data_IF_405529990877
#
_entry.id   IF_405529990877
#
_cell.length_a   1.000
_cell.length_b   1.000
_cell.length_c   1.000
_cell.angle_alpha   90.00
_cell.angle_beta   90.00
_cell.angle_gamma   90.00
#
_symmetry.space_group_name_H-M   'P 1'
#
loop_
_entity.id
_entity.type
_entity.pdbx_description
1 polymer ?
#
# COMPACT_ATOMS: atom_id res chain seq x y z
N UNK A 1 -10.25 -22.55 -2.88
CA UNK A 1 -11.11 -23.22 -2.95
C UNK A 1 -11.68 -24.25 -2.00
N UNK A 2 -10.66 -25.51 -1.47
CA UNK A 2 -10.77 -26.08 -0.67
C UNK A 2 -11.87 -26.02 0.97
N UNK A 3 -11.35 -24.91 1.24
CA UNK A 3 -12.65 -24.42 2.49
C UNK A 3 -14.18 -23.69 2.42
N UNK A 4 -14.17 -23.31 1.06
CA UNK A 4 -15.11 -22.95 0.55
C UNK A 4 -16.18 -24.56 0.37
N UNK A 5 -15.86 -25.49 0.04
CA UNK A 5 -16.60 -26.74 -0.23
C UNK A 5 -16.91 -27.19 1.21
N UNK A 6 -16.42 -26.82 2.39
CA UNK A 6 -16.52 -27.78 3.15
C UNK A 6 -17.82 -26.80 4.18
N UNK A 7 -17.89 -25.37 3.70
CA UNK A 7 -19.10 -24.76 4.09
C UNK A 7 -20.34 -25.02 3.78
N UNK A 8 -20.19 -25.36 2.56
CA UNK A 8 -21.20 -26.06 2.03
C UNK A 8 -22.15 -27.26 2.15
N UNK A 9 -20.83 -27.82 2.53
CA UNK A 9 -21.96 -29.04 3.28
C UNK A 9 -22.44 -28.86 4.46
N UNK A 10 -22.25 -28.16 5.28
CA UNK A 10 -22.44 -27.73 6.76
C UNK A 10 -23.80 -27.72 6.35
N UNK A 11 -24.32 -26.82 5.45
CA UNK A 11 -25.20 -26.12 5.71
C UNK A 11 -26.63 -26.52 4.69
N UNK A 12 -25.91 -27.83 4.02
CA UNK A 12 -27.12 -28.75 3.58
C UNK A 12 -27.72 -30.09 4.53
N UNK A 13 -26.77 -30.45 5.43
CA UNK A 13 -27.41 -30.96 6.83
C UNK A 13 -28.02 -30.42 7.91
N UNK A 14 -28.56 -29.06 7.84
CA UNK A 14 -29.12 -28.39 9.17
C UNK A 14 -30.76 -28.78 8.72
N UNK A 15 -31.02 -28.61 7.01
CA UNK A 15 -32.74 -28.03 6.99
C UNK A 15 -33.51 -29.64 7.27
N UNK A 16 -32.96 -30.69 7.70
CA UNK A 16 -33.81 -32.19 7.16
C UNK A 16 -33.72 -32.68 8.65
N UNK A 17 -33.59 -31.83 9.59
CA UNK A 17 -34.21 -32.19 10.93
C UNK A 17 -35.48 -31.62 11.10
N UNK A 18 -36.57 -32.45 10.83
CA UNK A 18 -38.03 -31.97 11.89
C UNK A 18 -37.95 -32.93 12.32
N UNK A 19 -38.39 -32.29 14.03
CA UNK A 19 -38.60 -32.90 15.19
C UNK A 19 -39.56 -33.99 15.47
N UNK A 20 -39.14 -35.15 15.33
CA UNK A 20 -40.14 -36.13 15.47
C UNK A 20 -40.67 -36.53 17.09
N UNK A 21 -41.54 -35.88 17.08
CA UNK A 21 -42.05 -36.13 18.66
C UNK A 21 -42.26 -37.65 19.06
N UNK A 22 -41.40 -37.96 19.86
CA UNK A 22 -41.37 -38.96 20.25
C UNK A 22 -42.52 -39.69 21.18
N UNK A 23 -43.59 -40.45 20.65
CA UNK A 23 -44.58 -41.11 21.63
C UNK A 23 -43.52 -42.44 22.15
N UNK A 24 -43.79 -42.27 23.40
CA UNK A 24 -42.72 -43.19 24.81
C UNK A 24 -43.30 -44.35 25.04
N UNK A 25 -43.88 -45.65 24.11
CA UNK A 25 -44.62 -46.43 23.65
C UNK A 25 -44.09 -47.57 22.64
N UNK A 26 -42.53 -47.77 22.84
CA UNK A 26 -41.88 -48.78 22.05
C UNK A 26 -40.64 -49.59 23.03
N UNK A 27 -40.80 -50.96 22.74
CA UNK A 27 -39.78 -51.96 23.56
C UNK A 27 -38.24 -51.56 22.37
N UNK A 28 -37.26 -51.66 23.60
CA UNK A 28 -36.27 -51.15 23.44
C UNK A 28 -35.67 -52.03 21.76
N UNK A 29 -36.45 -52.79 21.40
CA UNK A 29 -35.79 -53.24 19.88
C UNK A 29 -36.49 -52.85 19.24
N UNK A 30 -37.41 -52.43 19.00
CA UNK A 30 -38.36 -51.65 18.30
C UNK A 30 -37.43 -50.01 18.22
N UNK A 31 -37.00 -49.51 19.57
CA UNK A 31 -36.15 -48.32 18.96
C UNK A 31 -34.44 -48.24 18.30
N UNK A 32 -34.04 -49.87 18.33
CA UNK A 32 -32.88 -50.54 18.25
C UNK A 32 -32.98 -50.67 16.24
N UNK A 33 -34.08 -51.02 16.00
CA UNK A 33 -34.20 -51.32 14.58
C UNK A 33 -34.51 -49.81 14.05
N UNK A 34 -35.50 -49.42 14.29
CA UNK A 34 -35.31 -47.79 13.98
C UNK A 34 -34.20 -47.22 13.70
N UNK A 35 -33.51 -47.11 14.80
CA UNK A 35 -32.16 -46.70 14.97
C UNK A 35 -31.34 -47.14 13.59
N UNK A 36 -31.41 -48.41 13.08
CA UNK A 36 -30.14 -49.11 12.42
C UNK A 36 -30.86 -48.95 11.13
N UNK A 37 -32.32 -48.96 10.64
CA UNK A 37 -32.87 -48.57 9.39
C UNK A 37 -32.74 -46.76 9.03
N UNK A 38 -32.73 -46.14 10.36
CA UNK A 38 -31.93 -44.56 10.09
C UNK A 38 -30.64 -44.54 9.72
N UNK A 39 -29.45 -45.22 10.29
CA UNK A 39 -28.77 -45.43 10.16
C UNK A 39 -28.20 -46.16 8.41
N UNK A 40 -28.95 -47.44 8.44
CA UNK A 40 -28.67 -47.47 6.41
C UNK A 40 -29.28 -46.56 5.67
N UNK A 41 -30.06 -45.65 5.87
CA UNK A 41 -30.51 -44.87 5.42
C UNK A 41 -29.67 -43.56 5.22
N UNK A 42 -29.05 -43.00 6.24
CA UNK A 42 -27.81 -42.10 5.83
C UNK A 42 -27.04 -42.45 5.22
N UNK A 43 -26.63 -43.59 5.77
CA UNK A 43 -25.22 -44.29 4.22
C UNK A 43 -25.50 -44.28 3.44
N UNK A 44 -26.86 -44.50 2.79
CA UNK A 44 -27.13 -44.53 1.17
C UNK A 44 -26.93 -43.01 0.75
N UNK A 45 -27.67 -42.27 1.57
CA UNK A 45 -27.69 -40.86 1.23
C UNK A 45 -26.02 -40.05 0.89
N UNK A 46 -25.44 -40.68 1.84
CA UNK A 46 -23.91 -40.35 2.35
C UNK A 46 -23.28 -41.20 0.85
N UNK A 47 -23.41 -41.65 0.72
CA UNK A 47 -23.07 -42.34 -0.37
C UNK A 47 -22.92 -41.82 -1.78
N UNK A 48 -24.59 -41.52 -1.98
CA UNK A 48 -25.00 -41.06 -2.78
C UNK A 48 -24.38 -39.78 -3.12
N UNK A 49 -24.33 -38.86 -1.92
CA UNK A 49 -23.74 -37.47 -2.27
C UNK A 49 -22.45 -37.53 -2.53
N UNK A 50 -21.47 -38.29 -2.10
CA UNK A 50 -19.77 -38.95 -2.37
C UNK A 50 -19.80 -38.82 -3.71
N UNK A 51 -20.86 -39.75 -4.04
CA UNK A 51 -20.90 -40.31 -5.83
C UNK A 51 -21.37 -39.24 -6.73
N UNK A 52 -22.09 -38.37 -6.40
CA UNK A 52 -22.20 -37.11 -7.24
C UNK A 52 -20.83 -36.15 -6.94
N UNK A 53 -20.76 -35.75 -5.50
CA UNK A 53 -19.46 -35.19 -5.43
C UNK A 53 -18.04 -35.20 -6.47
N UNK A 54 -18.13 -36.47 -6.84
CA UNK A 54 -16.96 -37.01 -7.62
C UNK A 54 -17.38 -37.04 -8.79
N UNK A 55 -18.79 -37.46 -9.35
CA UNK A 55 -18.68 -36.85 -10.47
C UNK A 55 -18.81 -35.66 -10.99
N UNK A 56 -19.03 -34.60 -9.93
CA UNK A 56 -19.08 -33.23 -9.93
C UNK A 56 -17.56 -32.66 -10.63
N UNK A 57 -16.52 -33.50 -9.26
CA UNK A 57 -14.92 -32.96 -9.60
C UNK A 57 -14.17 -33.59 -11.22
N UNK A 58 -15.05 -34.26 -11.37
CA UNK A 58 -14.47 -35.45 -12.80
C UNK A 58 -14.95 -34.31 -13.72
N UNK A 59 -16.39 -33.78 -13.61
CA UNK A 59 -16.62 -32.43 -14.88
C UNK A 59 -15.91 -31.90 -14.90
N UNK A 60 -15.22 -30.90 -13.46
CA UNK A 60 -14.54 -30.11 -13.47
C UNK A 60 -13.59 -30.06 -13.64
N UNK A 61 -12.80 -31.18 -13.64
CA UNK A 61 -11.37 -31.84 -13.81
C UNK A 61 -11.13 -32.12 -15.66
N UNK A 62 -12.57 -32.05 -16.09
CA UNK A 62 -12.41 -32.35 -17.36
C UNK A 62 -12.92 -30.98 -18.37
N UNK A 63 -13.25 -30.14 -17.72
CA UNK A 63 -13.89 -28.75 -17.82
C UNK A 63 -12.34 -27.97 -18.06
N UNK A 64 -11.42 -28.71 -17.08
CA UNK A 64 -10.15 -27.43 -16.87
C UNK A 64 -8.88 -27.95 -17.74
N UNK A 65 -9.50 -29.44 -18.03
CA UNK A 65 -8.35 -30.68 -18.72
C UNK A 65 -8.71 -30.42 -20.57
N UNK A 66 -9.79 -29.54 -21.04
CA UNK A 66 -9.91 -28.87 -22.37
C UNK A 66 -8.93 -27.88 -22.07
N UNK A 67 -7.62 -27.60 -22.42
CA UNK A 67 -7.83 -26.63 -22.95
C UNK A 67 -8.09 -25.46 -24.04
N UNK A 68 -9.22 -24.55 -23.58
CA UNK A 68 -9.06 -23.70 -24.69
C UNK A 68 -7.98 -23.24 -25.50
N UNK A 69 -8.14 -23.39 -26.57
CA UNK A 69 -7.00 -23.16 -27.44
C UNK A 69 -6.41 -21.63 -26.95
N UNK A 70 -5.38 -21.33 -25.89
CA UNK A 70 -4.77 -20.11 -25.93
C UNK A 70 -4.20 -19.81 -26.88
N UNK A 71 -5.00 -19.23 -28.29
CA UNK A 71 -4.47 -18.60 -29.45
C UNK A 71 -3.73 -17.23 -28.94
N UNK A 72 -2.23 -17.79 -28.33
CA UNK A 72 -1.50 -16.52 -28.41
C UNK A 72 -0.64 -16.32 -30.22
N UNK A 73 -2.00 -15.14 -30.99
CA UNK A 73 -1.59 -14.41 -31.84
C UNK A 73 -0.15 -14.30 -31.71
N UNK A 74 1.03 -14.61 -32.37
CA UNK A 74 2.18 -14.22 -32.67
C UNK A 74 2.35 -13.24 -33.39
N UNK A 75 1.25 -11.90 -32.48
CA UNK A 75 1.31 -10.67 -32.94
C UNK A 75 2.47 -10.03 -32.02
N UNK A 76 3.90 -10.26 -32.37
CA UNK A 76 4.73 -9.28 -31.51
C UNK A 76 3.97 -7.54 -31.47
N UNK A 77 3.07 -7.10 -30.88
CA UNK A 77 2.74 -6.25 -30.95
C UNK A 77 2.85 -5.36 -29.60
N UNK A 78 3.18 -4.41 -29.74
CA UNK A 78 3.81 -3.21 -28.15
C UNK A 78 2.29 -3.67 -27.75
N UNK A 79 1.08 -4.14 -28.00
CA UNK A 79 -0.17 -4.47 -27.41
C UNK A 79 -0.09 -4.98 -25.81
N UNK A 80 0.70 -6.45 -25.65
CA UNK A 80 0.31 -7.60 -25.34
C UNK A 80 -0.21 -9.02 -25.99
N UNK A 81 -0.73 -9.93 -25.08
CA UNK A 81 -1.46 -10.77 -25.73
C UNK A 81 -2.73 -10.92 -25.52
N UNK A 82 -3.65 -11.68 -26.39
CA UNK A 82 -5.04 -11.59 -26.03
C UNK A 82 -5.28 -13.58 -25.48
N UNK A 83 -6.58 -13.04 -24.68
CA UNK A 83 -7.26 -14.09 -23.90
C UNK A 83 -8.63 -14.01 -24.47
N UNK A 84 -9.20 -14.27 -25.44
CA UNK A 84 -10.45 -14.15 -25.36
C UNK A 84 -10.76 -12.78 -25.82
N UNK A 85 -11.89 -12.20 -25.44
CA UNK A 85 -11.77 -10.73 -25.81
C UNK A 85 -10.89 -9.71 -24.43
N UNK A 86 -9.74 -10.29 -23.99
CA UNK A 86 -9.03 -9.39 -23.47
C UNK A 86 -7.97 -9.47 -23.35
N UNK A 87 -7.39 -8.25 -23.83
CA UNK A 87 -5.99 -8.03 -23.65
C UNK A 87 -5.12 -8.13 -22.87
N UNK A 88 -4.01 -8.30 -22.44
CA UNK A 88 -3.19 -8.23 -21.38
C UNK A 88 -1.87 -8.24 -21.29
N UNK A 89 -1.72 -6.86 -20.90
CA UNK A 89 -0.19 -6.10 -21.01
C UNK A 89 0.50 -6.53 -19.51
N UNK A 90 1.67 -7.34 -19.21
CA UNK A 90 2.61 -7.47 -18.43
C UNK A 90 3.57 -6.10 -18.68
N UNK A 91 3.94 -5.48 -17.26
CA UNK A 91 5.11 -4.56 -17.09
C UNK A 91 5.74 -4.64 -15.91
N UNK A 92 6.78 -3.74 -15.29
CA UNK A 92 7.27 -3.95 -13.96
C UNK A 92 9.04 -3.64 -14.50
N UNK A 93 9.39 -3.87 -13.04
CA UNK A 93 10.91 -3.96 -13.45
C UNK A 93 11.77 -5.02 -12.66
N UNK A 94 13.16 -5.43 -13.50
CA UNK A 94 14.14 -6.01 -11.74
C UNK A 94 14.62 -5.03 -11.78
N UNK A 95 14.87 -4.39 -10.26
CA UNK A 95 15.63 -4.08 -9.60
C UNK A 95 16.65 -4.38 -8.65
N UNK A 96 17.70 -3.83 -8.70
CA UNK A 96 18.83 -4.30 -7.74
C UNK A 96 19.74 -2.90 -7.30
N UNK A 97 19.43 -2.66 -5.70
CA UNK A 97 20.27 -1.82 -4.64
C UNK A 97 21.35 -2.18 -4.16
N UNK A 98 22.51 -1.66 -4.33
CA UNK A 98 23.20 -1.59 -2.77
C UNK A 98 23.17 0.09 -1.91
N UNK A 99 22.89 -0.43 -0.54
CA UNK A 99 22.90 0.95 0.23
C UNK A 99 24.05 0.78 0.85
N UNK A 100 24.46 1.70 1.25
CA UNK A 100 25.96 1.89 2.38
C UNK A 100 25.30 2.97 2.95
N UNK A 101 24.92 2.81 4.49
CA UNK A 101 23.97 3.86 5.32
C UNK A 101 24.75 3.87 6.23
N UNK A 102 24.98 5.14 7.16
CA UNK A 102 25.30 5.72 8.21
C UNK A 102 24.10 6.21 9.32
N UNK A 103 23.67 5.92 10.03
CA UNK A 103 23.31 6.29 10.95
C UNK A 103 24.10 7.48 12.24
N UNK A 104 23.89 8.50 13.36
CA UNK A 104 24.29 8.86 13.86
C UNK A 104 24.09 8.20 15.37
N UNK A 105 22.91 7.62 15.10
CA UNK A 105 22.33 6.71 16.89
C UNK A 105 21.99 6.01 16.22
N UNK A 106 22.09 4.86 17.06
CA UNK A 106 21.80 3.13 17.13
C UNK A 106 21.75 2.82 15.57
N UNK A 107 21.23 1.66 15.23
CA UNK A 107 20.94 1.09 13.56
C UNK A 107 19.83 0.15 13.93
N UNK A 108 19.95 -0.65 12.79
CA UNK A 108 18.52 -1.28 12.49
C UNK A 108 19.22 -3.07 11.94
N UNK A 109 18.41 -3.84 12.25
CA UNK A 109 18.84 -5.37 12.28
C UNK A 109 18.78 -5.70 10.94
N UNK A 110 19.33 -6.84 10.55
CA UNK A 110 19.05 -6.65 9.04
C UNK A 110 17.98 -7.33 8.55
N UNK A 111 17.06 -7.09 7.46
CA UNK A 111 16.07 -7.14 7.10
C UNK A 111 15.30 -6.52 7.43
N UNK A 112 15.29 -5.28 7.99
CA UNK A 112 14.66 -4.42 8.55
C UNK A 112 14.41 -3.60 7.56
N UNK A 113 13.00 -3.12 6.82
CA UNK A 113 12.85 -2.16 5.55
C UNK A 113 13.69 -0.84 5.47
N UNK A 114 14.13 -0.40 6.90
CA UNK A 114 14.30 1.06 7.09
C UNK A 114 15.61 1.02 6.35
N UNK A 115 16.60 -0.05 6.37
CA UNK A 115 17.94 -0.43 5.44
C UNK A 115 17.90 -0.44 3.71
N UNK A 116 16.50 -0.57 3.32
CA UNK A 116 16.24 -0.57 1.70
C UNK A 116 16.07 0.58 1.69
N UNK A 117 15.05 1.50 2.27
CA UNK A 117 14.77 2.70 1.57
C UNK A 117 14.82 3.58 2.73
N UNK A 118 14.40 5.25 2.74
CA UNK A 118 14.86 6.52 3.95
C UNK A 118 13.16 6.46 4.04
N UNK A 119 13.02 6.20 5.22
CA UNK A 119 11.96 6.05 6.24
C UNK A 119 12.03 7.71 7.66
N UNK A 120 11.50 8.57 6.71
CA UNK A 120 12.41 10.02 7.88
C UNK A 120 11.80 9.61 9.63
N UNK A 121 10.30 9.16 10.07
CA UNK A 121 9.98 9.05 10.91
C UNK A 121 11.01 8.00 12.02
N UNK A 122 11.55 7.17 10.85
CA UNK A 122 12.25 5.67 11.53
C UNK A 122 13.17 6.20 11.78
N UNK A 123 14.44 7.23 11.55
CA UNK A 123 15.80 7.36 11.83
C UNK A 123 15.90 7.74 13.06
N UNK A 124 16.96 7.06 14.24
CA UNK A 124 17.30 6.84 14.97
C UNK A 124 17.44 8.24 15.85
N UNK A 125 17.34 8.78 16.88
CA UNK A 125 17.90 10.14 17.49
C UNK A 125 18.95 9.46 18.90
N UNK A 126 19.46 10.38 19.44
CA UNK A 126 20.35 10.13 20.45
C UNK A 126 21.08 11.24 20.55
N UNK A 127 22.28 10.91 21.24
CA UNK A 127 23.35 11.75 21.61
C UNK A 127 24.30 11.96 20.71
N UNK A 128 23.93 11.45 19.74
CA UNK A 128 25.40 11.22 18.80
C UNK A 128 26.95 9.94 19.08
N UNK A 129 26.49 9.18 20.07
CA UNK A 129 27.55 8.83 21.10
C UNK A 129 27.81 7.28 20.19
N UNK A 130 27.10 6.81 19.56
CA UNK A 130 26.15 5.73 18.96
C UNK A 130 25.77 4.69 17.51
N UNK A 131 26.89 5.64 16.67
CA UNK A 131 26.84 5.73 14.92
C UNK A 131 27.06 4.38 14.78
N UNK A 132 25.96 3.83 13.73
CA UNK A 132 26.15 2.11 13.10
C UNK A 132 25.98 2.88 11.19
N UNK A 133 27.14 1.81 10.99
CA UNK A 133 27.26 2.29 9.39
C UNK A 133 26.73 0.33 9.10
N UNK A 134 26.14 0.26 8.29
CA UNK A 134 25.43 -0.89 7.53
C UNK A 134 25.77 -1.01 5.52
N UNK A 135 25.82 -2.17 5.57
CA UNK A 135 25.96 -2.39 3.79
C UNK A 135 24.91 -3.08 3.09
N UNK A 136 24.08 -2.73 2.49
CA UNK A 136 23.23 -3.78 2.37
C UNK A 136 22.89 -4.23 0.68
N UNK A 137 22.39 -4.81 0.42
CA UNK A 137 22.17 -5.24 -1.00
C UNK A 137 21.08 -6.20 -1.54
N UNK A 138 19.95 -5.41 -2.17
CA UNK A 138 18.97 -5.89 -2.27
C UNK A 138 17.93 -5.88 -3.70
N UNK A 139 16.81 -6.48 -4.08
CA UNK A 139 16.25 -6.84 -5.02
C UNK A 139 14.81 -6.49 -4.52
N UNK A 140 14.06 -6.07 -3.56
CA UNK A 140 13.00 -6.49 -3.23
C UNK A 140 12.32 -5.27 -3.75
N UNK A 141 12.54 -3.92 -4.29
CA UNK A 141 12.40 -3.24 -5.08
C UNK A 141 11.59 -3.79 -6.45
N UNK A 142 12.26 -4.31 -7.13
CA UNK A 142 11.64 -5.92 -8.20
C UNK A 142 9.82 -5.61 -8.38
N UNK A 143 9.27 -5.23 -9.33
CA UNK A 143 8.03 -4.97 -9.68
C UNK A 143 7.41 -5.81 -10.55
N UNK A 144 6.23 -6.06 -10.36
CA UNK A 144 5.41 -6.72 -11.17
C UNK A 144 3.70 -6.38 -11.66
N UNK A 145 3.62 -6.02 -12.74
CA UNK A 145 2.06 -5.60 -13.14
C UNK A 145 2.01 -6.31 -14.11
N UNK A 146 0.40 -6.55 -14.11
CA UNK A 146 -0.65 -7.07 -14.95
C UNK A 146 -1.65 -6.24 -15.09
N UNK A 147 -2.12 -5.66 -16.45
CA UNK A 147 -3.20 -4.95 -17.02
C UNK A 147 -3.83 -5.95 -17.90
N UNK A 148 -5.07 -6.29 -17.41
CA UNK A 148 -6.46 -6.48 -18.37
C UNK A 148 -7.26 -5.89 -18.77
N UNK A 149 -7.44 -5.79 -20.19
CA UNK A 149 -8.30 -4.95 -20.89
C UNK A 149 -9.71 -5.63 -22.18
N UNK A 150 -10.51 -4.99 -21.55
CA UNK A 150 -11.61 -5.19 -22.98
C UNK A 150 -12.67 -4.27 -23.10
N UNK A 151 -13.19 -4.38 -24.05
CA UNK A 151 -14.35 -3.58 -24.47
C UNK A 151 -15.60 -4.14 -23.55
N UNK A 152 -16.58 -3.18 -23.14
CA UNK A 152 -17.78 -3.54 -22.42
C UNK A 152 -18.64 -2.37 -22.63
N UNK A 153 -19.54 -2.69 -23.60
CA UNK A 153 -20.55 -1.77 -23.91
C UNK A 153 -19.87 -0.68 -24.52
N UNK A 154 -19.16 -0.24 -25.44
CA UNK A 154 -18.49 0.59 -26.05
C UNK A 154 -17.80 1.79 -25.64
N UNK A 155 -17.35 0.89 -24.21
CA UNK A 155 -16.12 1.78 -22.95
C UNK A 155 -15.35 0.85 -22.72
N UNK A 156 -13.94 1.02 -22.61
CA UNK A 156 -12.33 -0.22 -21.88
C UNK A 156 -12.97 -0.49 -20.50
N UNK A 157 -13.02 -1.29 -20.17
CA UNK A 157 -13.10 -2.07 -19.09
C UNK A 157 -11.60 -2.05 -18.59
N UNK A 158 -10.82 -1.71 -17.42
CA UNK A 158 -9.53 -2.38 -17.49
C UNK A 158 -8.83 -3.15 -15.79
N UNK A 159 -8.59 -3.96 -15.45
CA UNK A 159 -8.17 -4.72 -14.60
C UNK A 159 -6.93 -4.30 -14.13
N UNK A 160 -6.33 -4.21 -13.00
CA UNK A 160 -4.34 -3.94 -12.76
C UNK A 160 -4.39 -4.29 -11.98
N UNK A 161 -2.88 -4.94 -11.72
CA UNK A 161 -2.49 -5.34 -10.17
C UNK A 161 -1.21 -5.35 -10.48
N UNK A 162 -0.20 -5.09 -9.39
CA UNK A 162 0.74 -4.57 -9.14
C UNK A 162 1.20 -5.36 -7.66
N UNK A 163 2.96 -5.56 -7.83
CA UNK A 163 2.76 -6.21 -6.78
C UNK A 163 5.04 -5.92 -6.62
N UNK A 164 5.04 -5.88 -5.43
CA UNK A 164 6.67 -6.00 -5.30
C UNK A 164 7.18 -6.49 -4.28
N UNK A 165 8.30 -6.94 -3.48
CA UNK A 165 8.84 -7.34 -2.66
C UNK A 165 8.82 -7.21 -0.85
N UNK A 166 9.14 -5.45 -1.56
CA UNK A 166 9.25 -4.81 -0.03
C UNK A 166 8.43 -4.96 0.97
N UNK A 167 8.38 -4.65 2.26
CA UNK A 167 7.83 -4.59 3.43
C UNK A 167 6.75 -5.62 3.53
N UNK A 168 7.44 -7.45 2.73
CA UNK A 168 7.16 -8.02 3.52
C UNK A 168 7.30 -8.88 4.52
N UNK A 169 6.30 -9.20 5.47
CA UNK A 169 6.47 -9.80 6.84
C UNK A 169 6.74 -11.29 6.84
N UNK A 170 6.94 -11.47 5.34
CA UNK A 170 7.09 -13.11 4.87
C UNK A 170 8.85 -13.29 3.99
N UNK A 171 9.24 -13.97 5.09
CA UNK A 171 10.73 -14.35 4.57
C UNK A 171 11.64 -13.71 4.84
N UNK A 172 13.08 -14.05 4.98
CA UNK A 172 14.46 -13.19 5.21
C UNK A 172 15.56 -13.68 4.84
N UNK A 173 16.55 -12.67 4.77
CA UNK A 173 17.85 -13.15 4.53
C UNK A 173 18.61 -14.44 5.09
N UNK A 174 18.06 -14.69 6.23
CA UNK A 174 18.80 -15.20 7.30
C UNK A 174 19.03 -17.21 6.33
N UNK A 175 17.55 -17.52 6.02
CA UNK A 175 17.80 -18.77 6.02
C UNK A 175 17.57 -18.48 3.90
N UNK A 176 17.24 -17.93 3.32
CA UNK A 176 17.01 -18.20 1.25
C UNK A 176 17.19 -16.93 1.10
N UNK A 177 17.39 -15.68 1.43
CA UNK A 177 16.73 -14.56 1.12
C UNK A 177 15.29 -14.63 0.24
N UNK A 178 14.33 -15.12 0.94
CA UNK A 178 13.19 -15.66 -0.07
C UNK A 178 12.47 -14.30 0.72
N UNK A 179 11.18 -13.13 -0.66
CA UNK A 179 10.35 -12.36 0.22
C UNK A 179 9.08 -12.93 -0.42
N UNK A 180 7.73 -12.77 0.02
CA UNK A 180 6.74 -12.56 0.14
C UNK A 180 6.17 -11.47 -1.56
N UNK A 181 5.71 -11.87 -2.12
CA UNK A 181 4.80 -10.37 -3.03
C UNK A 181 3.58 -9.86 -2.36
N UNK A 182 3.96 -8.46 -2.30
CA UNK A 182 3.07 -7.42 -1.55
C UNK A 182 2.25 -6.58 -2.70
N UNK A 183 0.92 -6.83 -2.40
CA UNK A 183 0.05 -6.21 -3.33
C UNK A 183 0.20 -4.80 -3.07
N UNK A 184 0.40 -4.13 -4.08
CA UNK A 184 0.44 -2.47 -4.20
C UNK A 184 -0.70 -2.19 -4.78
N UNK A 185 -1.07 -2.15 -5.53
CA UNK A 185 -2.13 -1.67 -6.35
C UNK A 185 -2.99 -2.65 -6.76
N UNK A 186 -4.74 -2.91 -7.12
CA UNK A 186 -5.35 -3.81 -7.54
C UNK A 186 -6.32 -3.02 -7.65
N UNK A 187 -7.04 -2.61 -8.89
CA UNK A 187 -8.28 -2.03 -9.22
C UNK A 187 -8.80 -2.58 -9.94
N UNK A 188 -10.45 -2.24 -10.60
CA UNK A 188 -11.10 -2.15 -11.79
C UNK A 188 -11.26 -0.56 -11.95
N UNK A 189 -11.10 -0.30 -13.54
CA UNK A 189 -11.30 1.39 -14.04
C UNK A 189 -12.42 0.78 -15.28
N UNK A 190 -13.52 1.62 -14.92
CA UNK A 190 -14.51 1.60 -16.24
C UNK A 190 -15.43 2.76 -16.26
N UNK A 191 -15.54 3.95 -17.15
CA UNK A 191 -15.96 5.04 -17.68
C UNK A 191 -15.71 5.96 -16.77
N UNK A 192 -14.54 6.29 -16.58
CA UNK A 192 -14.37 7.36 -15.32
C UNK A 192 -14.47 6.49 -13.85
N UNK A 193 -14.55 5.89 -13.32
CA UNK A 193 -15.21 5.09 -12.06
C UNK A 193 -13.79 4.19 -11.94
N UNK A 194 -13.28 3.94 -10.82
CA UNK A 194 -12.28 3.20 -10.22
C UNK A 194 -12.25 2.52 -8.72
N UNK A 195 -12.38 1.63 -8.87
CA UNK A 195 -12.83 0.99 -7.35
C UNK A 195 -11.15 -0.23 -7.22
N UNK A 196 -10.72 -0.52 -6.05
CA UNK A 196 -9.97 -1.07 -5.08
C UNK A 196 -8.52 -0.41 -4.79
N UNK A 197 -7.66 -1.19 -4.55
CA UNK A 197 -6.74 -0.24 -4.16
C UNK A 197 -5.45 0.38 -5.20
N UNK A 198 -6.11 1.49 -5.37
CA UNK A 198 -4.95 2.81 -5.54
C UNK A 198 -4.33 3.96 -5.17
N UNK A 199 -3.00 4.35 -5.66
CA UNK A 199 -2.55 5.83 -4.75
C UNK A 199 -3.78 6.73 -4.59
N UNK A 200 -3.85 7.17 -3.06
CA UNK A 200 -4.69 8.13 -3.07
C UNK A 200 -5.25 9.39 -3.90
N UNK A 201 -6.09 9.72 -4.05
CA UNK A 201 -6.42 10.76 -5.09
C UNK A 201 -5.77 12.13 -4.28
N UNK A 202 -5.34 11.78 -3.29
CA UNK A 202 -4.59 13.56 -2.81
C UNK A 202 -3.59 13.22 -2.97
N UNK A 203 -2.38 12.32 -3.78
CA UNK A 203 -1.58 12.19 -3.92
C UNK A 203 -1.19 12.80 -5.35
N UNK A 204 -0.61 13.40 -5.75
CA UNK A 204 -0.16 13.51 -7.71
C UNK A 204 1.35 13.10 -7.87
N UNK A 205 1.31 11.43 -8.29
CA UNK A 205 1.94 11.01 -8.57
C UNK A 205 3.40 11.24 -10.00
N UNK A 206 2.91 12.70 -10.40
CA UNK A 206 3.72 13.03 -11.25
C UNK A 206 5.33 13.93 -10.57
N UNK A 207 4.77 14.77 -9.40
CA UNK A 207 5.41 15.34 -8.56
C UNK A 207 5.99 14.31 -7.89
N UNK A 208 6.58 13.16 -7.72
CA UNK A 208 7.39 12.09 -7.19
C UNK A 208 8.96 12.95 -7.66
N UNK A 209 9.61 12.84 -7.12
CA UNK A 209 11.26 13.02 -7.68
C UNK A 209 11.81 11.67 -8.17
N UNK A 210 12.23 11.87 -9.31
CA UNK A 210 13.61 10.91 -9.99
C UNK A 210 14.49 10.35 -9.10
N UNK A 211 14.50 9.04 -8.53
CA UNK A 211 16.12 8.88 -7.36
C UNK A 211 16.70 7.72 -8.22
N UNK A 212 17.92 7.08 -7.89
CA UNK A 212 18.13 5.70 -7.91
C UNK A 212 17.42 5.14 -7.15
N UNK A 213 17.50 5.48 -5.74
CA UNK A 213 16.51 4.65 -4.81
C UNK A 213 15.28 4.04 -4.74
N UNK A 214 14.65 3.34 -4.25
CA UNK A 214 13.15 3.07 -4.48
C UNK A 214 12.68 4.56 -4.07
N UNK A 215 12.86 5.20 -3.12
CA UNK A 215 11.91 6.17 -2.84
C UNK A 215 13.25 7.38 -1.92
N UNK A 216 12.82 8.63 -2.36
CA UNK A 216 13.92 9.37 -1.69
C UNK A 216 12.95 11.05 -1.57
N UNK A 217 13.63 11.43 -0.37
CA UNK A 217 12.42 12.98 -0.22
C UNK A 217 11.36 12.45 0.42
N UNK A 218 11.38 11.43 1.47
CA UNK A 218 9.80 11.17 2.53
C UNK A 218 8.96 11.84 3.10
N UNK A 219 10.06 12.95 3.53
CA UNK A 219 9.38 13.80 4.85
C UNK A 219 8.09 14.42 4.37
N UNK A 220 8.21 15.46 3.10
CA UNK A 220 7.46 16.30 2.81
C UNK A 220 6.06 15.40 1.65
N UNK A 221 6.64 14.42 1.75
CA UNK A 221 5.93 13.74 0.36
C UNK A 221 4.21 13.29 0.87
N UNK A 222 3.07 13.28 -0.18
CA UNK A 222 2.08 12.35 0.15
C UNK A 222 2.34 11.13 -0.74
N UNK A 223 2.37 9.91 0.23
CA UNK A 223 2.76 9.12 -0.41
C UNK A 223 2.43 7.89 -0.10
N UNK A 224 0.78 7.24 0.18
CA UNK A 224 -0.22 6.75 0.40
C UNK A 224 -1.09 5.62 -0.74
N UNK A 225 -1.05 4.24 -0.98
CA UNK A 225 -2.19 3.85 -1.26
C UNK A 225 -2.98 2.86 -0.65
N UNK A 226 -4.72 2.63 -0.81
CA UNK A 226 -5.66 2.50 0.00
C UNK A 226 -6.52 1.98 -0.71
N UNK A 227 -7.33 0.90 0.03
CA UNK A 227 -8.77 1.02 -0.84
C UNK A 227 -9.86 2.15 -1.08
N UNK A 228 -10.25 2.40 -2.50
CA UNK A 228 -10.94 3.28 -2.69
C UNK A 228 -11.77 3.31 -3.43
N UNK A 229 -12.98 4.25 -3.58
CA UNK A 229 -13.84 4.11 -4.72
C UNK A 229 -13.44 5.36 -5.57
N UNK A 230 -13.17 5.92 -6.64
CA UNK A 230 -12.70 7.03 -7.32
C UNK A 230 -14.03 7.48 -8.27
N UNK A 231 -13.97 8.77 -8.67
CA UNK A 231 -14.77 9.13 -9.97
C UNK A 231 -14.10 10.34 -10.36
N UNK A 232 -13.64 9.97 -11.91
CA UNK A 232 -12.84 11.00 -12.80
C UNK A 232 -13.48 11.61 -13.73
N UNK A 233 -14.08 13.02 -13.71
CA UNK A 233 -14.63 13.53 -15.21
C UNK A 233 -13.99 15.16 -15.08
N UNK A 234 -13.67 15.20 -16.43
CA UNK A 234 -12.67 15.85 -17.06
C UNK A 234 -11.54 16.26 -16.11
N UNK A 235 -11.11 17.55 -15.35
CA UNK A 235 -10.09 17.24 -14.61
C UNK A 235 -10.16 17.41 -12.86
N UNK A 236 -11.22 17.23 -12.75
CA UNK A 236 -11.86 16.47 -11.35
C UNK A 236 -11.69 15.29 -11.17
N UNK A 237 -11.73 14.81 -9.96
CA UNK A 237 -11.55 13.74 -9.15
C UNK A 237 -11.82 13.25 -7.63
N UNK A 238 -13.05 12.49 -7.60
CA UNK A 238 -13.49 12.55 -6.21
C UNK A 238 -13.47 10.90 -5.95
N UNK A 239 -12.77 11.54 -4.33
CA UNK A 239 -12.49 9.27 -4.04
C UNK A 239 -13.66 9.59 -2.34
N UNK A 240 -14.19 8.12 -1.83
CA UNK A 240 -13.98 7.45 -0.96
C UNK A 240 -13.11 6.96 -0.57
N UNK A 241 -11.99 7.06 0.24
CA UNK A 241 -10.93 6.38 0.52
C UNK A 241 -11.06 5.37 1.82
N UNK A 242 -10.10 4.28 2.15
CA UNK A 242 -10.21 3.87 3.50
C UNK A 242 -9.29 4.70 5.05
N UNK A 243 -10.03 5.40 5.55
CA UNK A 243 -9.83 6.24 6.51
C UNK A 243 -9.10 5.66 7.75
N UNK A 244 -8.42 4.80 7.80
CA UNK A 244 -7.30 4.30 8.52
C UNK A 244 -6.16 5.83 9.22
N UNK A 245 -6.24 5.79 10.50
CA UNK A 245 -5.75 6.62 10.88
C UNK A 245 -4.11 5.65 12.12
N UNK A 246 -3.33 6.45 12.33
CA UNK A 246 -2.34 6.49 13.47
C UNK A 246 -2.49 7.56 14.50
N UNK A 247 -2.69 6.77 15.85
CA UNK A 247 -2.50 8.34 16.78
C UNK A 247 -1.44 7.65 18.30
N UNK A 248 -1.23 8.60 18.81
CA UNK A 248 -0.38 8.51 20.30
C UNK A 248 -1.64 8.41 21.32
N UNK A 249 -1.51 6.83 21.76
CA UNK A 249 -2.54 6.85 23.25
C UNK A 249 -2.27 7.64 24.62
N UNK A 250 -3.19 7.38 25.01
CA UNK A 250 -2.93 8.53 26.40
C UNK A 250 -1.97 8.38 27.50
N UNK A 251 -1.28 6.95 26.93
CA UNK A 251 -0.19 6.42 28.16
C UNK A 251 1.12 5.98 26.88
N UNK A 252 2.37 6.99 27.56
CA UNK A 252 3.40 6.71 26.45
C UNK A 252 3.47 6.86 24.95
N UNK A 253 4.30 6.86 24.69
CA UNK A 253 4.88 7.61 22.97
C UNK A 253 4.42 6.57 21.69
N UNK A 254 3.93 5.63 22.18
CA UNK A 254 3.53 4.55 21.51
C UNK A 254 2.69 4.79 20.06
N UNK A 255 2.70 4.51 19.09
CA UNK A 255 1.63 4.20 17.90
C UNK A 255 0.13 3.21 17.95
N UNK A 256 -0.55 3.42 17.77
CA UNK A 256 -1.86 2.88 17.93
C UNK A 256 -2.66 3.50 16.51
N UNK A 257 -3.14 2.15 15.54
CA UNK A 257 -4.14 2.32 14.64
C UNK A 257 -5.27 2.60 14.99
N UNK A 258 -5.61 3.35 14.49
CA UNK A 258 -7.36 4.15 14.51
C UNK A 258 -8.07 3.72 13.67
N UNK A 259 -9.20 2.37 13.57
CA UNK A 259 -9.62 1.72 12.08
C UNK A 259 -11.19 1.56 12.69
N UNK A 260 -11.49 2.64 14.01
CA UNK A 260 -13.02 2.61 14.41
C UNK A 260 -13.79 3.87 13.62
N UNK A 261 -13.24 4.08 12.49
CA UNK A 261 -13.83 4.88 11.49
C UNK A 261 -15.33 4.70 11.04
N UNK A 262 -16.37 5.82 11.25
CA UNK A 262 -17.45 5.39 10.87
C UNK A 262 -17.95 5.95 9.21
N UNK A 263 -17.05 6.71 8.89
CA UNK A 263 -16.96 7.31 7.96
C UNK A 263 -15.87 7.13 6.93
N UNK A 264 -15.52 7.18 5.72
CA UNK A 264 -14.57 6.72 4.82
C UNK A 264 -13.79 8.72 4.89
N UNK A 265 -12.50 8.35 4.38
CA UNK A 265 -12.10 9.93 4.08
C UNK A 265 -12.38 10.07 2.20
N UNK A 266 -13.04 11.73 2.60
CA UNK A 266 -13.23 11.99 1.60
C UNK A 266 -12.33 13.23 0.63
N UNK A 267 -11.65 12.87 -0.34
CA UNK A 267 -11.37 12.89 -1.17
C UNK A 267 -11.40 14.09 -2.40
N UNK A 268 -11.25 15.30 -2.81
CA UNK A 268 -11.34 15.85 -4.07
C UNK A 268 -9.95 16.50 -4.36
N UNK A 269 -9.82 16.71 -5.74
CA UNK A 269 -8.48 16.99 -6.45
C UNK A 269 -9.21 17.08 -7.97
N UNK A 270 -8.54 18.69 -7.93
CA UNK A 270 -8.29 19.08 -9.84
C UNK A 270 -7.23 19.26 -10.38
N UNK A 271 -7.01 18.99 -11.22
CA UNK A 271 -6.00 18.49 -12.05
C UNK A 271 -5.79 19.44 -13.26
N UNK A 272 -4.71 20.29 -13.68
CA UNK A 272 -4.57 21.34 -14.06
C UNK A 272 -3.24 20.57 -15.47
N UNK A 273 -3.32 20.75 -16.51
CA UNK A 273 -2.70 20.42 -17.59
C UNK A 273 -2.40 21.05 -18.35
N UNK A 274 -1.50 21.62 -19.16
CA UNK A 274 -0.72 22.30 -20.00
C UNK A 274 0.62 22.20 -20.79
N UNK A 275 1.20 22.90 -21.03
CA UNK A 275 2.60 23.09 -22.36
C UNK A 275 3.78 23.30 -21.29
N UNK A 276 3.11 23.59 -19.91
CA UNK A 276 4.09 23.57 -19.18
C UNK A 276 4.20 22.85 -18.42
N UNK A 277 3.41 21.57 -18.37
CA UNK A 277 3.43 20.45 -17.12
C UNK A 277 2.54 20.34 -16.92
N UNK A 278 2.21 19.81 -15.84
CA UNK A 278 0.66 19.50 -14.64
C UNK A 278 1.01 19.96 -12.79
N UNK A 279 -0.39 20.68 -13.26
CA UNK A 279 -0.16 20.82 -11.57
C UNK A 279 -1.74 20.06 -10.80
N UNK A 280 -1.89 19.34 -9.25
CA UNK A 280 -3.00 19.85 -8.92
C UNK A 280 -3.08 20.50 -7.71
N UNK A 281 -4.09 20.61 -7.28
CA UNK A 281 -4.85 20.70 -6.09
C UNK A 281 -5.67 20.01 -5.47
N UNK A 282 -5.58 19.35 -4.47
CA UNK A 282 -6.33 18.24 -3.83
C UNK A 282 -6.91 19.17 -1.91
N UNK A 283 -7.97 18.03 -1.80
CA UNK A 283 -8.29 18.55 -0.27
C UNK A 283 -8.57 17.13 -0.11
N UNK A 284 -8.76 17.31 1.31
CA UNK A 284 -8.96 16.26 2.12
C UNK A 284 -10.06 16.19 3.57
N UNK A 285 -11.16 15.72 3.64
CA UNK A 285 -11.83 15.70 5.21
C UNK A 285 -11.73 14.41 5.59
N UNK A 286 -11.58 14.13 6.91
CA UNK A 286 -11.46 12.62 7.57
C UNK A 286 -11.73 13.11 9.22
N UNK A 287 -12.51 11.44 9.40
CA UNK A 287 -12.49 11.32 10.73
C UNK A 287 -11.44 10.76 11.93
N UNK A 288 -11.05 11.21 12.62
CA UNK A 288 -10.06 10.73 13.80
C UNK A 288 -10.50 10.14 14.95
N UNK A 289 -10.87 8.41 14.65
CA UNK A 289 -11.54 7.85 16.08
C UNK A 289 -11.06 6.28 16.39
N UNK A 290 -10.90 6.30 17.73
CA UNK A 290 -10.85 5.31 18.29
C UNK A 290 -11.64 4.98 19.40
N UNK A 291 -11.75 3.84 19.09
CA UNK A 291 -12.31 2.96 20.26
C UNK A 291 -12.31 2.18 20.87
N UNK A 292 -11.78 1.98 22.61
CA UNK A 292 -11.38 1.13 23.47
C UNK A 292 -12.48 0.15 24.13
N UNK A 293 -12.59 -1.26 24.47
CA UNK A 293 -13.39 -1.65 24.67
C UNK A 293 -14.25 -1.15 26.19
N UNK A 294 -13.56 -0.12 26.66
CA UNK A 294 -13.71 0.46 28.19
C UNK A 294 -14.23 1.78 28.26
N UNK A 295 -13.83 2.81 27.15
CA UNK A 295 -14.55 4.02 27.05
C UNK A 295 -14.87 4.08 25.54
N UNK A 296 -15.67 4.94 25.53
CA UNK A 296 -16.33 5.30 24.02
C UNK A 296 -15.33 6.09 23.63
N UNK A 297 -15.00 6.38 22.25
CA UNK A 297 -14.18 6.94 21.65
C UNK A 297 -14.71 8.18 21.62
N UNK A 298 -14.27 9.01 21.81
CA UNK A 298 -14.50 10.25 21.08
C UNK A 298 -13.97 10.67 19.60
N UNK A 299 -14.37 11.32 18.69
CA UNK A 299 -13.89 11.61 17.24
C UNK A 299 -13.14 12.76 16.73
N UNK A 300 -12.43 13.01 16.54
CA UNK A 300 -11.95 14.43 15.96
C UNK A 300 -11.74 14.61 14.51
N UNK A 301 -12.06 15.52 14.05
CA UNK A 301 -12.42 16.03 12.52
C UNK A 301 -10.71 16.66 12.14
N UNK A 302 -10.06 15.63 10.95
CA UNK A 302 -8.84 16.24 9.98
C UNK A 302 -9.31 16.38 8.89
N UNK A 303 -8.63 17.57 8.66
CA UNK A 303 -8.49 17.93 7.11
C UNK A 303 -6.91 18.30 6.63
N UNK A 304 -6.61 18.07 4.95
CA UNK A 304 -5.94 18.62 4.69
C UNK A 304 -5.82 19.24 2.73
N UNK A 305 -4.98 20.28 2.67
CA UNK A 305 -4.92 20.70 1.39
C UNK A 305 -3.55 20.63 0.86
N UNK A 306 -3.20 20.35 -0.53
CA UNK A 306 -1.70 19.59 -1.19
C UNK A 306 -2.30 20.62 -2.29
N UNK A 307 -1.05 21.23 -3.13
CA UNK A 307 -0.67 21.59 -4.36
C UNK A 307 0.62 20.81 -4.71
N UNK A 308 0.54 20.38 -5.76
CA UNK A 308 1.56 19.39 -5.98
C UNK A 308 1.93 19.62 -8.05
N UNK A 309 3.15 18.90 -8.10
CA UNK A 309 3.11 19.38 -9.80
C UNK A 309 4.25 18.61 -9.75
N UNK A 310 4.48 19.31 -11.78
CA UNK A 310 5.56 18.70 -12.47
C UNK A 310 5.63 20.01 -13.93
N UNK A 311 6.40 20.70 -13.82
CA UNK A 311 6.30 22.18 -14.49
C UNK A 311 7.62 21.87 -14.96
N UNK A 312 8.13 22.03 -16.56
CA UNK A 312 9.19 22.32 -17.35
C UNK A 312 9.84 23.43 -17.11
N UNK A 313 11.05 23.68 -16.58
CA UNK A 313 12.22 24.51 -16.64
C UNK A 313 13.21 23.86 -17.45
N UNK A 314 13.38 25.06 -18.62
CA UNK A 314 14.10 24.91 -19.42
C UNK A 314 13.95 23.55 -20.53
N UNK A 315 15.52 22.41 -20.44
CA UNK A 315 15.56 21.08 -20.96
C UNK A 315 15.00 19.96 -19.79
N UNK A 316 14.78 20.91 -18.26
CA UNK A 316 14.66 19.93 -17.11
C UNK A 316 13.47 20.14 -16.69
N UNK A 317 12.71 19.31 -15.81
CA UNK A 317 11.84 19.32 -14.81
C UNK A 317 11.52 19.81 -13.43
N UNK A 318 10.90 20.58 -13.07
CA UNK A 318 11.03 20.84 -11.25
C UNK A 318 9.25 20.13 -10.99
N UNK A 319 9.52 19.39 -9.94
CA UNK A 319 8.80 18.56 -9.59
C UNK A 319 8.49 19.18 -7.70
N UNK A 320 7.22 19.22 -7.41
CA UNK A 320 7.16 20.06 -5.97
C UNK A 320 5.83 19.53 -5.52
N UNK A 321 5.92 19.11 -4.11
CA UNK A 321 4.29 19.07 -3.62
C UNK A 321 4.38 20.35 -2.07
N UNK A 322 3.57 20.49 -1.46
CA UNK A 322 2.63 21.43 -0.61
C UNK A 322 2.09 21.00 -0.16
N UNK A 323 1.82 20.57 1.30
CA UNK A 323 1.10 19.51 1.81
C UNK A 323 0.71 20.33 3.42
N UNK A 324 -0.45 20.41 3.71
CA UNK A 324 -0.60 20.60 5.37
C UNK A 324 -2.40 20.98 5.38
N UNK A 325 -2.22 20.17 6.59
CA UNK A 325 -2.93 20.22 7.50
C UNK A 325 -3.20 19.88 8.74
N UNK A 326 -4.45 19.09 9.97
CA UNK A 326 -4.65 18.68 10.75
C UNK A 326 -5.10 17.16 10.67
N UNK A 327 -4.44 16.06 11.39
CA UNK A 327 -4.72 15.12 11.16
C UNK A 327 -4.13 13.94 10.30
N UNK A 328 -3.08 14.53 9.49
CA UNK A 328 -2.47 14.00 8.05
C UNK A 328 -2.08 12.65 8.61
N UNK A 329 -0.97 12.21 9.19
CA UNK A 329 -0.84 11.32 9.99
C UNK A 329 0.32 10.51 8.52
N UNK A 330 -0.48 9.45 8.60
CA UNK A 330 -0.44 8.44 6.96
C UNK A 330 -0.01 9.21 5.91
N UNK A 331 -1.01 9.63 5.69
CA UNK A 331 -0.72 10.34 4.21
C UNK A 331 0.42 11.15 4.42
N UNK A 332 1.03 12.16 4.59
CA UNK A 332 2.22 12.53 4.66
C UNK A 332 3.35 11.76 5.48
N UNK A 333 4.84 12.12 4.94
CA UNK A 333 6.09 11.45 5.79
C UNK A 333 5.82 10.17 5.80
N UNK A 334 5.41 9.32 5.09
CA UNK A 334 5.44 7.79 5.36
C UNK A 334 5.04 7.87 6.74
N UNK A 335 3.91 8.61 7.29
CA UNK A 335 3.57 8.49 8.59
C UNK A 335 4.73 8.92 9.83
N UNK A 336 5.57 9.44 9.70
CA UNK A 336 6.63 9.82 10.45
C UNK A 336 6.08 10.46 11.86
N UNK A 337 4.77 11.40 11.76
CA UNK A 337 3.91 12.18 12.63
C UNK A 337 2.54 11.40 12.69
N UNK A 338 2.08 11.04 14.04
CA UNK A 338 0.75 10.30 13.91
C UNK A 338 -0.47 11.13 13.93
N UNK A 339 -1.58 10.82 13.10
CA UNK A 339 -2.50 11.77 13.11
C UNK A 339 -3.32 12.76 13.89
N UNK A 340 -3.29 12.16 15.58
CA UNK A 340 -3.76 12.51 16.54
C UNK A 340 -3.05 12.27 17.71
N UNK A 341 -3.39 12.39 19.17
CA UNK A 341 -3.06 12.13 19.99
C UNK A 341 -4.35 11.78 20.70
N UNK A 342 -4.20 11.24 22.25
CA UNK A 342 -5.25 11.17 23.21
C UNK A 342 -5.06 11.99 24.19
N UNK A 343 -5.95 12.65 24.46
CA UNK A 343 -5.36 13.55 25.83
C UNK A 343 -5.30 13.11 26.80
N UNK A 344 -4.53 12.96 27.96
CA UNK A 344 -4.50 12.03 29.11
C UNK A 344 -5.50 12.26 30.19
N UNK A 345 -6.16 13.63 30.31
CA UNK A 345 -6.89 14.44 31.18
C UNK A 345 -8.00 14.20 30.66
N UNK A 346 -8.39 14.36 29.51
CA UNK A 346 -10.24 14.55 29.27
C UNK A 346 -10.64 12.77 27.92
N UNK A 347 -9.40 12.00 27.61
CA UNK A 347 -9.61 11.28 27.09
C UNK A 347 -10.03 11.39 25.35
N UNK A 348 -10.31 12.71 25.30
CA UNK A 348 -10.26 12.59 23.87
C UNK A 348 -9.10 12.50 22.65
N UNK A 349 -9.55 12.62 21.40
CA UNK A 349 -8.71 12.74 20.22
C UNK A 349 -8.63 14.04 19.59
N UNK A 350 -7.53 14.20 19.97
CA UNK A 350 -6.80 16.09 19.43
C UNK A 350 -6.08 15.60 17.67
N UNK A 351 -6.71 16.26 17.16
CA UNK A 351 -5.74 16.30 15.41
C UNK A 351 -4.27 16.93 15.71
N UNK A 352 -3.58 16.42 15.13
CA UNK A 352 -1.94 16.97 15.03
C UNK A 352 -1.60 17.70 14.00
N UNK A 353 -1.95 19.10 14.06
CA UNK A 353 -1.36 19.92 12.85
C UNK A 353 -0.08 19.44 12.33
N UNK A 354 0.13 19.31 11.05
CA UNK A 354 1.45 19.45 10.35
C UNK A 354 1.06 19.70 8.78
N UNK A 355 2.72 20.13 8.34
CA UNK A 355 2.73 20.95 6.82
C UNK A 355 4.18 20.27 6.83
N UNK A 356 4.32 20.33 5.42
CA UNK A 356 5.47 19.90 4.45
C UNK A 356 5.30 19.62 3.42
N UNK A 357 6.77 19.57 2.93
CA UNK A 357 6.65 19.57 0.96
C UNK A 357 7.94 19.25 0.66
N UNK A 358 8.30 19.51 -0.80
CA UNK A 358 9.40 19.19 -1.09
C UNK A 358 9.46 19.37 -2.46
N UNK A 359 10.52 19.93 -3.08
CA UNK A 359 10.96 20.64 -4.25
C UNK A 359 12.31 19.16 -4.83
N UNK A 360 12.10 19.20 -6.21
CA UNK A 360 13.28 18.63 -6.78
C UNK A 360 13.08 18.70 -8.39
N UNK A 361 14.50 19.07 -8.68
CA UNK A 361 14.98 19.49 -10.32
C UNK A 361 15.67 18.11 -10.76
N UNK A 362 14.89 17.61 -11.63
CA UNK A 362 15.63 16.85 -12.88
C UNK A 362 16.51 17.91 -14.17
N UNK A 363 17.45 17.19 -14.22
CA UNK A 363 18.29 17.74 -15.21
C UNK A 363 19.15 17.29 -15.87
N UNK A 364 17.94 16.69 -17.76
CA UNK A 364 19.14 16.00 -18.55
C UNK A 364 20.41 16.67 -18.89
N UNK A 365 21.64 15.86 -18.55
CA UNK A 365 23.25 15.74 -19.28
C UNK A 365 23.70 16.00 -20.62
N UNK A 366 23.19 14.48 -20.98
CA UNK A 366 22.59 14.05 -22.26
C UNK A 366 21.70 13.26 -22.34
N UNK A 367 21.78 12.78 -23.92
CA UNK A 367 20.19 11.93 -24.33
C UNK A 367 20.24 10.80 -23.31
N UNK A 368 21.11 10.44 -22.57
CA UNK A 368 21.03 9.64 -21.72
C UNK A 368 21.76 9.21 -20.58
N UNK A 369 21.93 10.50 -20.09
CA UNK A 369 22.19 10.95 -18.85
C UNK A 369 21.62 11.92 -18.13
N UNK A 370 21.29 11.73 -16.72
CA UNK A 370 20.56 13.02 -15.51
C UNK A 370 21.25 13.30 -14.79
N UNK A 371 20.70 14.59 -14.37
CA UNK A 371 21.28 14.63 -12.48
C UNK A 371 19.85 15.32 -11.90
N UNK A 372 19.78 14.65 -10.86
CA UNK A 372 18.46 15.14 -10.35
C UNK A 372 18.93 15.54 -8.75
N UNK A 373 18.01 16.73 -8.19
CA UNK A 373 18.38 17.19 -6.62
C UNK A 373 17.30 17.75 -5.60
N UNK A 374 17.41 17.33 -4.74
CA UNK A 374 16.29 18.25 -4.06
C UNK A 374 16.03 17.97 -2.66
N UNK A 375 15.25 18.30 -2.22
CA UNK A 375 15.12 19.06 -0.82
C UNK A 375 13.71 18.36 0.10
N UNK A 376 13.62 18.31 1.21
CA UNK A 376 12.09 17.79 1.60
C UNK A 376 12.12 18.16 2.82
N UNK A 377 11.16 18.56 3.47
CA UNK A 377 10.97 18.97 4.41
C UNK A 377 9.18 18.43 5.28
N UNK A 378 9.12 18.29 6.51
CA UNK A 378 7.67 18.01 7.49
C UNK A 378 8.11 18.38 9.21
N UNK A 379 6.83 18.96 9.28
CA UNK A 379 6.70 19.64 10.78
C UNK A 379 5.41 19.48 11.82
N UNK A 380 5.40 19.51 12.61
CA UNK A 380 4.15 19.09 13.70
C UNK A 380 4.22 20.04 14.27
N UNK A 381 3.26 20.38 14.47
CA UNK A 381 2.68 21.47 15.57
C UNK A 381 2.36 20.08 16.99
N UNK A 382 2.65 19.90 17.91
CA UNK A 382 2.52 18.73 19.05
C UNK A 382 1.90 19.52 20.12
N UNK A 383 0.80 18.43 20.06
CA UNK A 383 -0.06 19.20 21.81
C UNK A 383 0.86 19.11 23.00
N UNK A 384 0.81 20.06 23.60
CA UNK A 384 1.86 19.80 24.92
C UNK A 384 1.77 18.66 25.64
N UNK A 385 0.51 18.24 25.81
CA UNK A 385 0.59 16.98 26.60
C UNK A 385 1.47 15.62 26.00
N UNK A 386 2.21 15.88 24.32
CA UNK A 386 2.91 14.92 24.19
C UNK A 386 4.08 14.81 24.57
N UNK A 387 4.62 13.43 24.57
CA UNK A 387 6.07 13.28 25.62
C UNK A 387 6.70 13.84 24.66
N UNK A 388 7.91 14.60 25.74
CA UNK A 388 8.90 15.05 24.51
C UNK A 388 10.03 14.61 23.63
N UNK A 389 9.52 12.99 23.51
CA UNK A 389 10.09 12.29 22.54
C UNK A 389 9.54 12.18 21.29
N UNK A 390 8.43 13.19 20.95
CA UNK A 390 7.77 13.29 19.95
C UNK A 390 8.40 13.72 18.90
N UNK A 391 7.96 13.50 17.29
CA UNK A 391 9.07 14.01 16.41
C UNK A 391 8.89 14.93 16.54
N UNK A 392 9.35 16.39 15.77
CA UNK A 392 9.26 17.44 16.09
C UNK A 392 8.73 17.85 14.22
N UNK A 393 9.71 17.07 13.92
CA UNK A 393 10.71 17.49 12.55
C UNK A 393 11.14 16.58 11.88
N UNK A 394 11.11 16.29 10.00
CA UNK A 394 12.12 15.95 9.62
C UNK A 394 12.38 16.57 7.93
N UNK A 395 13.62 16.45 7.30
CA UNK A 395 14.15 16.94 6.87
C UNK A 395 15.11 15.97 6.26
N UNK A 396 15.12 16.07 4.52
CA UNK A 396 16.11 15.96 3.91
C UNK A 396 16.70 16.33 2.80
N UNK A 397 17.72 15.98 2.58
CA UNK A 397 18.29 16.40 1.26
C UNK A 397 18.41 14.98 -0.11
N UNK A 398 18.25 15.29 -1.07
CA UNK A 398 19.16 14.27 -2.20
C UNK A 398 19.70 14.82 -3.04
N UNK A 399 20.68 13.89 -3.94
CA UNK A 399 21.26 14.13 -5.58
C UNK A 399 21.47 13.10 -5.84
N UNK A 400 21.11 12.73 -7.05
CA UNK A 400 21.46 11.21 -8.22
C UNK A 400 21.84 11.83 -9.42
N UNK A 401 22.55 10.79 -9.92
CA UNK A 401 23.05 11.06 -11.09
C UNK A 401 22.56 9.34 -11.90
N UNK A 402 21.71 9.48 -12.71
CA UNK A 402 21.46 8.17 -13.12
C UNK A 402 21.72 8.29 -15.12
N UNK A 403 21.79 7.26 -15.73
CA UNK A 403 22.68 7.04 -17.34
C UNK A 403 21.87 5.74 -17.44
N UNK A 404 21.57 5.84 -18.89
CA UNK A 404 21.02 4.44 -19.45
C UNK A 404 22.02 3.80 -20.31
N UNK A 405 22.56 2.78 -19.52
CA UNK A 405 23.69 1.86 -20.41
C UNK A 405 23.07 1.01 -21.99
N UNK A 406 21.54 1.25 -21.56
CA UNK A 406 21.01 0.23 -23.05
C UNK A 406 19.60 0.87 -22.72
N UNK A 407 18.97 0.44 -23.69
CA UNK A 407 17.64 0.57 -23.61
C UNK A 407 16.50 -0.30 -22.75
N UNK A 408 16.24 0.86 -21.64
CA UNK A 408 15.83 0.23 -20.77
C UNK A 408 16.48 0.11 -19.36
N UNK A 409 17.83 -0.38 -19.50
CA UNK A 409 18.40 -0.21 -18.58
C UNK A 409 19.12 1.14 -17.79
N UNK A 410 19.12 1.26 -16.76
CA UNK A 410 19.64 2.31 -16.21
C UNK A 410 20.21 1.94 -14.36
N UNK A 411 21.24 2.66 -14.90
CA UNK A 411 22.00 2.93 -13.82
C UNK A 411 22.12 4.40 -13.22
N UNK A 412 22.16 3.98 -11.61
CA UNK A 412 22.17 5.13 -10.59
C UNK A 412 22.84 5.19 -9.47
N UNK A 413 23.68 6.62 -9.46
CA UNK A 413 23.70 6.90 -8.23
C UNK A 413 23.19 7.89 -7.68
N UNK A 414 22.94 7.55 -5.99
CA UNK A 414 22.48 8.82 -5.00
C UNK A 414 23.52 8.38 -3.76
N UNK A 415 23.05 10.12 -3.30
CA UNK A 415 23.25 10.19 -2.08
C UNK A 415 22.23 11.08 -1.15
N UNK A 416 22.13 10.51 -0.26
CA UNK A 416 20.84 11.11 0.43
C UNK A 416 21.28 11.85 2.16
N UNK A 417 20.94 12.78 2.57
CA UNK A 417 21.32 12.92 4.08
C UNK A 417 19.85 13.36 4.47
N UNK A 418 19.47 12.94 5.42
CA UNK A 418 18.24 12.88 6.11
C UNK A 418 18.40 13.12 7.95
N UNK A 419 17.33 13.94 8.20
CA UNK A 419 17.68 14.06 9.81
C UNK A 419 16.16 13.97 10.39
N UNK A 420 15.98 13.79 11.88
CA UNK A 420 14.86 14.16 12.36
C UNK A 420 15.02 14.32 13.90
N UNK A 421 14.34 15.38 14.52
CA UNK A 421 14.53 16.02 15.49
C UNK A 421 13.31 15.77 16.52
N UNK A 422 13.33 15.55 17.78
CA UNK A 422 12.08 15.52 18.70
C UNK A 422 12.33 17.17 19.29
N UNK A 423 10.94 16.78 19.88
CA UNK A 423 10.17 18.38 20.73
C UNK A 423 11.54 18.27 21.92
N UNK A 424 12.17 17.80 22.40
CA UNK A 424 13.20 18.32 23.10
C UNK A 424 14.66 18.60 22.67
N UNK A 425 14.84 18.78 21.29
CA UNK A 425 15.79 19.27 20.68
C UNK A 425 16.70 17.97 20.32
N UNK A 426 16.48 16.79 20.87
CA UNK A 426 17.49 16.04 20.68
C UNK A 426 17.05 15.57 19.09
N UNK A 427 18.31 15.63 18.49
CA UNK A 427 18.27 15.15 16.89
C UNK A 427 19.04 13.74 16.76
N UNK A 428 18.80 13.28 15.04
CA UNK A 428 19.53 12.26 14.81
C UNK A 428 19.45 12.15 13.42
N UNK A 429 20.62 11.87 12.70
CA UNK A 429 20.74 11.63 10.97
C UNK A 429 20.94 10.49 10.07
N UNK A 430 20.67 10.27 9.22
CA UNK A 430 20.86 9.71 8.32
C UNK A 430 21.76 9.81 6.86
N UNK A 431 22.96 9.42 6.81
CA UNK A 431 23.57 9.35 5.63
C UNK A 431 23.75 8.51 4.39
N UNK A 432 22.99 8.25 3.43
CA UNK A 432 22.77 7.24 2.48
C UNK A 432 23.61 7.42 1.28
N UNK A 433 24.86 6.56 0.77
CA UNK A 433 24.93 6.22 -0.77
C UNK A 433 24.11 5.27 -1.39
N UNK A 434 23.65 5.42 -2.34
CA UNK A 434 22.87 3.91 -2.82
C UNK A 434 23.32 4.19 -4.51
N UNK A 435 24.29 2.87 -4.93
CA UNK A 435 23.73 2.45 -6.13
C UNK A 435 22.72 1.69 -6.64
N UNK A 436 22.11 1.90 -7.43
CA UNK A 436 21.29 1.16 -8.33
C UNK A 436 20.88 0.73 -9.89
N UNK A 437 20.82 -0.65 -10.18
CA UNK A 437 20.80 -0.78 -11.49
C UNK A 437 19.03 -1.54 -11.68
N UNK A 438 18.39 -1.26 -12.82
CA UNK A 438 17.10 -0.85 -13.26
C UNK A 438 16.88 -1.55 -14.62
N UNK A 439 16.59 -2.68 -14.76
CA UNK A 439 15.82 -3.18 -15.87
C UNK A 439 14.37 -2.94 -16.28
N UNK A 440 13.95 -2.24 -16.85
CA UNK A 440 12.28 -2.00 -17.49
C UNK A 440 11.94 -3.12 -18.48
N UNK A 441 10.56 -3.55 -18.19
CA UNK A 441 10.10 -4.43 -19.59
C UNK A 441 8.59 -4.14 -19.90
#
# INVERSE_FOLDING_TARGET
>A
MKNRLKLILLVGIATSFAPIAYSQTGSIEQRLQAMESQIAQLKAELAAEKAKGESDVIQLEQKIATPSAVTVSNQSSKSGFQVGDTTFKLGGFVDFDTHVSEFSDGGFAGGSVVRDFYIPGATPVGNGDNSTTTTDLTAESTRFSVTGSRNVGGKTATAYIETDFLLSGQGNERVSSSFAPRLRRAYIDYNGLRVGQEWSTFQNTSAIPESASFYTLGDGQVFVRQAQVRYTTGNFQFALENGNATITPAAGSGRIEADSNTVPDVVARYNYKGDFGNLSLAAIGRQLRFDTATTPSESDFGWGLSAAGRIGVGEGDLRFSLTGGEGLGRYIGLNSINAGAVNPLTGDVEAIPSYGGHVSLRYPLTEKSRFNIGVSALFADNPDFLPLTATENTQSVFAAYLFDIAPKVTVGFEGLLGERELENGTDGSLTRFTFSTKYGF
#
